data_IF_790620287621
#
_entry.id   IF_790620287621
#
_cell.length_a   1.000
_cell.length_b   1.000
_cell.length_c   1.000
_cell.angle_alpha   90.00
_cell.angle_beta   90.00
_cell.angle_gamma   90.00
#
_symmetry.space_group_name_H-M   'P 1'
#
loop_
_entity.id
_entity.type
_entity.pdbx_description
1 polymer ?
#
# COMPACT_ATOMS: atom_id res chain seq x y z
N UNK A 1 -0.30 48.07 -5.75
CA UNK A 1 1.17 48.11 -5.06
C UNK A 1 0.87 46.54 -4.83
N UNK A 2 2.49 46.40 -5.60
CA UNK A 2 3.08 44.47 -6.00
C UNK A 2 3.69 44.54 -4.93
N UNK A 3 3.35 43.44 -4.58
CA UNK A 3 4.07 42.73 -3.15
C UNK A 3 5.06 42.08 -3.78
N UNK A 4 6.19 42.19 -3.82
CA UNK A 4 7.38 41.71 -4.32
C UNK A 4 8.21 40.58 -3.19
N UNK A 5 7.69 39.68 -2.86
CA UNK A 5 8.10 38.68 -1.99
C UNK A 5 9.16 38.20 -2.49
N UNK A 6 10.08 37.89 -3.79
CA UNK A 6 11.13 37.73 -4.52
C UNK A 6 12.09 38.70 -4.32
N UNK A 7 11.73 39.93 -3.91
CA UNK A 7 12.71 41.13 -3.15
C UNK A 7 13.47 40.50 -2.09
N UNK A 8 12.46 40.49 -1.13
CA UNK A 8 12.44 40.16 0.55
C UNK A 8 12.81 38.75 0.31
N UNK A 9 13.22 37.56 -0.75
CA UNK A 9 13.81 36.35 -0.64
C UNK A 9 15.23 36.52 -0.64
N UNK A 10 14.82 37.92 -2.23
CA UNK A 10 16.93 38.17 -2.73
C UNK A 10 17.76 38.88 -2.31
N UNK A 11 17.37 39.16 -0.67
CA UNK A 11 18.43 39.66 0.08
C UNK A 11 19.33 38.58 1.21
N UNK A 12 18.35 37.55 1.22
CA UNK A 12 18.90 36.54 1.72
C UNK A 12 19.80 35.95 1.33
N UNK A 13 20.97 35.00 1.84
CA UNK A 13 22.11 34.63 1.47
C UNK A 13 21.26 33.37 0.73
N UNK A 14 22.20 32.78 -0.61
CA UNK A 14 21.72 31.48 -1.67
C UNK A 14 21.51 30.63 -0.67
N UNK A 15 22.04 30.15 0.22
CA UNK A 15 21.88 28.66 0.82
C UNK A 15 20.18 28.97 1.51
N UNK A 16 19.94 30.09 2.44
CA UNK A 16 18.85 30.27 2.48
C UNK A 16 17.40 30.16 1.77
N UNK A 17 17.71 30.91 0.73
CA UNK A 17 16.76 30.48 -0.66
C UNK A 17 16.68 29.42 -1.13
N UNK A 18 17.78 28.19 -1.03
CA UNK A 18 17.31 27.22 -1.81
C UNK A 18 16.51 26.21 -0.35
N UNK A 19 16.97 26.43 0.80
CA UNK A 19 16.52 25.12 1.30
C UNK A 19 15.05 25.45 2.58
N UNK A 20 14.70 27.13 2.74
CA UNK A 20 13.65 27.92 3.27
C UNK A 20 12.50 27.16 1.99
N UNK A 21 12.11 27.48 0.66
CA UNK A 21 10.73 26.91 0.46
C UNK A 21 10.38 25.33 0.38
N UNK A 22 12.07 24.64 0.14
CA UNK A 22 11.77 22.94 0.39
C UNK A 22 11.60 22.46 2.33
N UNK A 23 11.62 23.34 3.41
CA UNK A 23 11.21 22.95 4.46
C UNK A 23 9.98 23.40 4.80
N UNK A 24 9.54 24.31 4.36
CA UNK A 24 8.06 24.68 4.57
C UNK A 24 7.16 23.75 3.49
N UNK A 25 7.86 23.20 2.46
CA UNK A 25 7.29 21.85 1.28
C UNK A 25 6.72 20.90 2.26
N UNK A 26 8.03 20.49 3.01
CA UNK A 26 8.01 19.36 4.04
C UNK A 26 7.01 19.52 4.94
N UNK A 27 7.19 20.60 5.83
CA UNK A 27 6.07 20.75 6.70
C UNK A 27 4.45 20.73 6.45
N UNK A 28 4.55 21.50 5.60
CA UNK A 28 3.18 21.54 5.39
C UNK A 28 2.82 20.02 4.41
N UNK A 29 3.38 19.37 3.83
CA UNK A 29 3.11 17.51 3.40
C UNK A 29 2.71 16.97 4.94
N UNK A 30 3.93 17.13 5.58
CA UNK A 30 3.59 16.53 7.32
C UNK A 30 2.30 17.02 7.84
N UNK A 31 1.92 18.24 7.49
CA UNK A 31 0.81 18.51 8.27
C UNK A 31 -0.28 18.39 7.41
N UNK A 32 -0.66 17.95 6.44
CA UNK A 32 -1.53 17.66 5.22
C UNK A 32 -1.61 16.05 6.28
N UNK A 33 -0.75 15.11 5.87
CA UNK A 33 -0.90 13.87 6.43
C UNK A 33 -1.35 13.94 7.69
N UNK A 34 -0.89 14.53 8.70
CA UNK A 34 -1.43 14.59 9.79
C UNK A 34 -2.46 14.53 10.16
N UNK A 35 -2.96 15.63 9.80
CA UNK A 35 -4.16 16.36 9.58
C UNK A 35 -5.57 15.15 9.18
N UNK A 36 -5.11 14.80 7.65
CA UNK A 36 -6.04 13.95 6.98
C UNK A 36 -5.86 12.29 8.39
N UNK A 37 -4.75 11.99 8.61
CA UNK A 37 -4.60 11.17 9.32
C UNK A 37 -5.32 10.95 10.87
N UNK A 38 -5.54 11.87 11.40
CA UNK A 38 -6.39 12.53 12.59
C UNK A 38 -7.59 13.13 12.12
N UNK A 39 -8.06 13.25 11.34
CA UNK A 39 -9.36 13.48 10.76
C UNK A 39 -9.64 11.77 10.73
N UNK A 40 -9.42 11.06 9.75
CA UNK A 40 -9.94 9.71 9.83
C UNK A 40 -9.91 9.35 10.78
N UNK A 41 -9.06 8.98 11.88
CA UNK A 41 -9.05 8.04 13.18
C UNK A 41 -10.17 8.79 13.75
N UNK A 42 -10.33 10.19 13.95
CA UNK A 42 -11.47 10.97 15.02
C UNK A 42 -12.75 9.91 14.31
N UNK A 43 -13.09 10.31 12.86
CA UNK A 43 -14.47 9.64 12.39
C UNK A 43 -14.43 8.21 12.61
N UNK A 44 -13.46 7.57 12.06
CA UNK A 44 -13.74 6.08 12.34
C UNK A 44 -13.87 5.70 13.58
N UNK A 45 -13.49 5.65 14.51
CA UNK A 45 -13.31 5.83 15.76
C UNK A 45 -14.71 5.88 16.91
N UNK A 46 -15.56 7.05 15.91
CA UNK A 46 -16.93 7.55 16.07
C UNK A 46 -18.05 6.83 15.40
N UNK A 47 -17.46 5.75 14.51
CA UNK A 47 -17.94 4.74 13.78
C UNK A 47 -17.80 3.18 14.01
N UNK A 48 -17.14 2.74 14.70
CA UNK A 48 -16.60 2.05 15.24
C UNK A 48 -16.01 0.79 14.24
N UNK A 49 -15.18 1.51 13.42
CA UNK A 49 -14.50 1.44 11.83
C UNK A 49 -13.49 0.97 12.89
N UNK A 50 -12.74 -0.50 13.08
CA UNK A 50 -11.18 -0.17 13.49
C UNK A 50 -10.29 -0.31 12.11
N UNK A 51 -9.58 0.64 12.62
CA UNK A 51 -8.16 1.00 11.71
C UNK A 51 -6.90 0.52 12.12
N UNK A 52 -6.77 -0.07 10.78
CA UNK A 52 -4.88 -0.43 10.68
C UNK A 52 -5.58 -1.97 10.21
N UNK A 53 -4.17 -3.33 10.41
CA UNK A 53 -3.46 -4.57 10.07
C UNK A 53 -5.04 -5.40 10.98
N UNK A 54 -5.73 -4.94 12.12
CA UNK A 54 -6.49 -5.85 13.16
C UNK A 54 -7.41 -6.53 12.55
N UNK A 55 -7.68 -6.21 11.51
CA UNK A 55 -8.75 -6.90 10.66
C UNK A 55 -7.90 -8.45 10.03
N UNK A 56 -6.61 -8.53 9.39
CA UNK A 56 -5.94 -9.70 9.92
C UNK A 56 -5.52 -10.88 10.44
N UNK A 57 -6.05 -10.14 12.15
CA UNK A 57 -6.39 -11.37 13.36
C UNK A 57 -7.73 -12.00 13.18
N UNK A 58 -8.57 -10.86 12.85
CA UNK A 58 -9.86 -11.71 12.78
C UNK A 58 -10.40 -12.83 11.89
N UNK A 59 -11.36 -13.51 12.15
CA UNK A 59 -11.76 -14.98 11.55
C UNK A 59 -12.07 -14.47 10.00
N UNK A 60 -11.79 -15.36 9.24
CA UNK A 60 -12.13 -15.23 7.76
C UNK A 60 -13.50 -15.33 7.42
N UNK A 61 -14.19 -16.30 8.37
CA UNK A 61 -15.67 -16.44 8.28
C UNK A 61 -16.33 -17.24 7.13
N UNK A 62 -15.07 -17.56 6.32
CA UNK A 62 -15.49 -17.94 4.52
C UNK A 62 -14.73 -19.26 4.83
N UNK A 63 -15.06 -19.98 3.78
CA UNK A 63 -14.13 -21.63 3.04
C UNK A 63 -13.47 -20.81 1.75
N UNK A 64 -12.15 -21.47 1.70
CA UNK A 64 -11.51 -21.49 1.11
C UNK A 64 -11.82 -23.13 -0.15
N UNK A 65 -12.36 -23.33 -1.24
CA UNK A 65 -12.24 -24.91 -1.62
C UNK A 65 -10.84 -25.41 -1.96
N UNK A 66 -10.17 -24.90 -2.28
CA UNK A 66 -7.97 -25.25 -2.21
C UNK A 66 -7.53 -24.66 -1.74
N UNK A 67 -6.86 -25.20 -0.92
CA UNK A 67 -5.87 -24.37 0.21
C UNK A 67 -4.76 -25.88 0.22
N UNK A 68 -3.13 -25.24 0.32
CA UNK A 68 -2.24 -26.15 0.03
C UNK A 68 -1.92 -26.64 1.32
N UNK A 69 -1.94 -25.08 2.27
CA UNK A 69 -1.94 -25.56 3.93
C UNK A 69 -3.03 -25.29 4.51
N UNK A 70 -3.42 -26.43 5.87
CA UNK A 70 -4.38 -25.74 6.52
C UNK A 70 -5.06 -25.11 6.33
N UNK A 71 -6.54 -24.55 6.25
CA UNK A 71 -7.52 -23.47 5.99
C UNK A 71 -8.92 -24.07 6.22
N UNK A 72 -9.15 -23.40 7.31
CA UNK A 72 -11.04 -23.69 7.37
C UNK A 72 -11.34 -21.56 7.52
N UNK A 73 -13.00 -22.03 7.91
CA UNK A 73 -13.24 -20.18 7.68
C UNK A 73 -13.21 -20.04 9.38
N UNK A 74 -12.57 -20.34 10.12
CA UNK A 74 -12.41 -20.06 11.63
C UNK A 74 -11.16 -19.73 11.77
N UNK A 75 -10.16 -20.21 10.86
CA UNK A 75 -8.77 -19.38 10.36
C UNK A 75 -8.46 -17.61 10.46
N UNK A 76 -7.93 -17.47 10.59
CA UNK A 76 -7.67 -15.75 10.69
C UNK A 76 -7.82 -14.75 9.05
N UNK A 77 -7.49 -13.82 8.39
CA UNK A 77 -7.79 -13.61 6.99
C UNK A 77 -6.49 -13.56 6.42
N UNK A 78 -5.36 -12.82 7.61
CA UNK A 78 -4.09 -13.60 7.40
C UNK A 78 -3.85 -14.65 7.31
N UNK A 79 -4.54 -15.74 7.24
CA UNK A 79 -4.23 -17.36 6.88
C UNK A 79 -4.56 -17.30 5.55
N UNK A 80 -6.02 -16.77 5.48
CA UNK A 80 -6.78 -16.61 4.30
C UNK A 80 -6.33 -15.93 3.10
N UNK A 81 -5.49 -14.60 3.36
CA UNK A 81 -4.27 -13.93 2.25
C UNK A 81 -3.41 -14.95 2.08
N UNK A 82 -2.45 -15.88 2.92
CA UNK A 82 -1.37 -16.37 2.73
C UNK A 82 -1.82 -17.73 1.73
N UNK A 83 -2.63 -18.44 1.91
CA UNK A 83 -3.67 -19.08 0.90
C UNK A 83 -3.74 -19.16 -0.38
N UNK A 84 -4.43 -17.29 -0.54
CA UNK A 84 -4.56 -16.95 -1.61
C UNK A 84 -3.58 -17.03 -2.53
N UNK A 85 -2.22 -16.11 -2.08
CA UNK A 85 -0.66 -15.90 -2.61
C UNK A 85 -0.30 -17.03 -2.58
N UNK A 86 -0.45 -18.63 -1.87
CA UNK A 86 0.17 -19.34 -2.77
C UNK A 86 -0.68 -20.18 -3.60
N UNK A 87 -1.75 -20.09 -3.67
CA UNK A 87 -2.21 -20.16 -4.84
C UNK A 87 -2.34 -19.93 -6.42
N UNK A 88 -1.81 -18.54 -5.85
CA UNK A 88 -1.53 -17.85 -7.11
C UNK A 88 -0.21 -17.92 -7.83
N UNK A 89 0.70 -17.98 -7.04
CA UNK A 89 1.96 -18.68 -7.02
C UNK A 89 1.94 -20.30 -7.83
N UNK A 90 0.96 -21.21 -7.19
CA UNK A 90 1.07 -22.42 -7.78
C UNK A 90 0.72 -22.17 -9.01
N UNK A 91 -0.71 -21.55 -9.73
CA UNK A 91 -1.35 -21.47 -10.74
C UNK A 91 0.05 -20.76 -11.62
N UNK A 92 0.86 -19.68 -10.96
CA UNK A 92 1.59 -18.84 -12.06
C UNK A 92 3.03 -20.19 -12.53
N UNK A 93 3.16 -20.69 -11.55
CA UNK A 93 4.47 -22.18 -11.81
C UNK A 93 4.09 -22.90 -13.00
N UNK A 94 2.96 -23.35 -12.60
CA UNK A 94 2.34 -24.19 -13.62
C UNK A 94 2.08 -23.67 -14.88
N UNK A 95 1.70 -22.17 -14.92
CA UNK A 95 1.23 -22.02 -16.29
C UNK A 95 2.54 -21.37 -16.72
N UNK A 96 3.68 -21.07 -16.47
CA UNK A 96 5.07 -21.07 -16.73
C UNK A 96 5.72 -21.77 -17.23
N UNK A 97 5.67 -23.26 -16.77
CA UNK A 97 5.77 -24.68 -16.72
C UNK A 97 5.41 -25.16 -18.44
N UNK A 98 3.74 -24.98 -18.55
CA UNK A 98 3.33 -25.38 -19.65
C UNK A 98 3.69 -24.70 -20.59
N UNK A 99 3.74 -23.27 -20.61
CA UNK A 99 3.87 -22.35 -21.42
C UNK A 99 5.57 -22.43 -22.57
N UNK A 100 6.08 -22.42 -21.74
CA UNK A 100 7.59 -23.39 -21.43
C UNK A 100 7.89 -24.09 -22.55
N UNK A 101 7.39 -25.75 -22.31
CA UNK A 101 6.97 -26.52 -22.91
C UNK A 101 6.59 -26.76 -24.29
N UNK A 102 5.29 -25.85 -24.40
CA UNK A 102 4.52 -25.66 -24.99
C UNK A 102 5.14 -24.78 -26.62
N UNK A 103 6.56 -23.93 -26.10
CA UNK A 103 6.70 -23.33 -26.92
C UNK A 103 8.22 -24.18 -27.68
N UNK A 104 8.37 -25.15 -26.99
CA UNK A 104 9.73 -25.98 -27.42
C UNK A 104 9.25 -26.76 -28.40
N UNK A 105 7.59 -27.22 -28.45
CA UNK A 105 6.99 -28.25 -29.23
C UNK A 105 6.71 -27.46 -30.54
N UNK A 106 6.67 -25.94 -30.39
CA UNK A 106 5.92 -25.15 -31.36
C UNK A 106 6.98 -24.87 -32.83
N UNK A 107 8.28 -25.23 -32.47
CA UNK A 107 9.41 -24.99 -33.34
C UNK A 107 10.11 -25.80 -34.34
N UNK A 108 9.59 -26.98 -34.41
CA UNK A 108 9.00 -28.03 -35.23
C UNK A 108 8.52 -27.99 -36.67
N UNK A 109 8.18 -26.95 -36.79
CA UNK A 109 7.31 -26.73 -38.32
C UNK A 109 7.67 -25.46 -38.62
#
# INVERSE_FOLDING_TARGET
>A
MSFKITTFLDEKPKKFKKYFPQVITLLFIIFIFGYFTYNARVNMDTRGIDFGLRFLGEEASFDIQFSLIEYSGASSYAKAYLVGLLNTILVAVIGIFFFYNLRSYHWYF
#
